data_IF_301598663406
#
_entry.id   IF_301598663406
#
_cell.length_a   1.000
_cell.length_b   1.000
_cell.length_c   1.000
_cell.angle_alpha   90.00
_cell.angle_beta   90.00
_cell.angle_gamma   90.00
#
_symmetry.space_group_name_H-M   'P 1'
#
loop_
_entity.id
_entity.type
_entity.pdbx_description
1 polymer ?
#
# COMPACT_ATOMS: atom_id res chain seq x y z
N UNK A 1 11.43 -7.60 -6.29
CA UNK A 1 10.67 -8.80 -6.66
C UNK A 1 9.64 -9.31 -7.05
N UNK A 2 7.77 -9.30 -7.57
CA UNK A 2 7.08 -9.48 -7.31
C UNK A 2 6.93 -10.83 -7.60
N UNK A 3 6.91 -12.11 -6.80
CA UNK A 3 7.05 -13.06 -7.75
C UNK A 3 5.43 -13.63 -8.07
N UNK A 4 5.42 -13.20 -9.63
CA UNK A 4 4.16 -13.98 -10.26
C UNK A 4 4.11 -15.53 -10.18
N UNK A 5 3.44 -16.30 -9.68
CA UNK A 5 3.56 -18.04 -9.56
C UNK A 5 2.14 -17.78 -10.54
N UNK A 6 2.23 -18.78 -11.27
CA UNK A 6 1.07 -19.24 -12.68
C UNK A 6 0.06 -18.68 -12.98
N UNK A 7 -0.41 -18.21 -14.71
CA UNK A 7 -1.81 -17.99 -14.86
C UNK A 7 -2.62 -18.47 -13.85
N UNK A 8 -3.66 -18.25 -12.81
CA UNK A 8 -4.81 -18.17 -11.76
C UNK A 8 -4.64 -17.82 -10.45
N UNK A 9 -3.42 -17.80 -10.28
CA UNK A 9 -3.21 -18.11 -8.69
C UNK A 9 -2.67 -16.47 -7.98
N UNK A 10 -2.96 -15.21 -8.73
CA UNK A 10 -2.56 -14.44 -8.42
C UNK A 10 -2.57 -13.86 -6.80
N UNK A 11 -2.20 -14.71 -5.63
CA UNK A 11 -2.22 -14.13 -4.26
C UNK A 11 -0.96 -13.24 -4.08
N UNK A 12 -1.18 -12.00 -4.17
CA UNK A 12 -0.34 -10.80 -3.41
C UNK A 12 -0.73 -10.96 -2.12
N UNK A 13 0.42 -11.72 -1.88
CA UNK A 13 1.57 -12.11 -0.62
C UNK A 13 1.62 -10.22 0.28
N UNK A 14 1.29 -9.95 0.91
CA UNK A 14 1.69 -9.03 1.60
C UNK A 14 3.24 -9.75 2.27
N UNK A 15 3.64 -10.89 2.03
CA UNK A 15 5.12 -11.37 3.07
C UNK A 15 6.30 -10.65 1.92
N UNK A 16 5.95 -9.86 1.32
CA UNK A 16 7.01 -8.61 0.63
C UNK A 16 7.95 -8.36 1.55
N UNK A 17 9.29 -8.83 1.87
CA UNK A 17 9.83 -8.34 2.85
C UNK A 17 10.20 -6.89 3.46
N UNK A 18 9.68 -6.13 2.30
CA UNK A 18 9.86 -4.48 2.48
C UNK A 18 8.39 -3.63 1.67
N UNK A 19 7.40 -3.42 2.38
CA UNK A 19 6.30 -2.72 1.90
C UNK A 19 5.75 -1.73 1.99
N UNK A 20 5.17 -0.40 1.68
CA UNK A 20 4.57 0.53 2.34
C UNK A 20 3.55 0.71 1.48
N UNK A 21 2.28 0.83 1.63
CA UNK A 21 0.71 1.36 0.83
C UNK A 21 -0.15 1.62 1.75
N UNK A 22 -1.19 1.36 0.38
CA UNK A 22 -2.27 1.94 0.67
C UNK A 22 -3.23 0.11 0.09
N UNK A 23 -3.91 -0.38 0.94
CA UNK A 23 -4.17 -2.10 0.53
C UNK A 23 -6.34 -1.59 0.24
N UNK A 24 -6.65 -2.08 -0.82
CA UNK A 24 -8.10 -2.16 -0.85
C UNK A 24 -8.47 -4.11 -1.57
N UNK A 25 -9.11 -4.76 -0.66
CA UNK A 25 -9.34 -5.96 -0.70
C UNK A 25 -10.80 -6.29 -0.24
N UNK A 26 -11.97 -6.99 -1.33
CA UNK A 26 -12.76 -7.62 -0.55
C UNK A 26 -12.76 -9.16 -0.05
N UNK A 27 -11.27 -9.26 0.57
CA UNK A 27 -11.27 -10.06 1.22
C UNK A 27 -10.59 -10.16 3.13
N UNK A 28 -11.09 -8.36 2.99
CA UNK A 28 -10.53 -8.13 4.69
C UNK A 28 -11.75 -7.90 4.92
N UNK A 29 -12.01 -7.49 6.40
CA UNK A 29 -13.47 -7.75 7.05
C UNK A 29 -13.86 -6.31 7.05
N UNK A 30 -13.46 -5.32 6.61
CA UNK A 30 -13.70 -4.28 6.16
C UNK A 30 -13.23 -4.22 4.75
N UNK A 31 -13.86 -4.65 3.50
CA UNK A 31 -13.85 -4.90 2.43
C UNK A 31 -13.69 -4.04 1.66
N UNK A 32 -14.34 -2.69 1.68
CA UNK A 32 -14.81 -0.96 1.78
C UNK A 32 -13.80 -0.19 1.61
N UNK A 33 -13.24 -0.13 2.84
CA UNK A 33 -12.35 0.48 3.42
C UNK A 33 -10.95 0.41 2.94
N UNK A 34 -10.16 1.83 2.45
CA UNK A 34 -9.07 1.75 2.49
C UNK A 34 -8.22 1.42 3.73
N UNK A 35 -6.87 0.62 3.36
CA UNK A 35 -6.63 0.31 4.56
C UNK A 35 -5.04 0.65 4.23
N UNK A 36 -4.26 0.70 5.71
CA UNK A 36 -2.96 0.87 5.41
C UNK A 36 -2.30 -0.61 5.38
N UNK A 37 -1.17 -0.86 4.74
CA UNK A 37 0.00 -1.96 4.80
C UNK A 37 1.50 -1.27 5.10
N UNK A 38 1.74 -2.30 5.94
CA UNK A 38 3.44 -2.20 5.83
C UNK A 38 4.59 -3.37 6.47
N UNK A 39 5.44 -3.31 5.68
CA UNK A 39 6.26 -4.43 6.45
C UNK A 39 7.53 -4.40 6.53
N UNK A 40 8.84 -4.72 7.21
CA UNK A 40 10.06 -4.64 6.81
C UNK A 40 10.97 -4.00 7.91
N UNK A 41 9.92 -3.38 8.90
CA UNK A 41 10.33 -2.45 9.91
C UNK A 41 10.96 -2.77 11.11
N UNK A 42 11.07 -2.42 12.06
CA UNK A 42 10.99 -2.73 13.09
C UNK A 42 9.55 -3.04 13.79
N UNK A 43 8.74 -2.33 13.92
CA UNK A 43 7.16 -2.57 14.10
C UNK A 43 6.54 -3.72 13.53
N UNK A 44 6.15 -4.87 13.81
CA UNK A 44 5.55 -5.71 13.04
C UNK A 44 4.63 -5.82 12.26
N UNK A 45 4.88 -6.06 10.99
CA UNK A 45 4.29 -5.93 9.57
C UNK A 45 2.81 -6.35 9.72
N UNK A 46 1.91 -6.12 8.75
CA UNK A 46 0.51 -6.57 8.65
C UNK A 46 0.31 -7.22 7.69
N UNK A 47 -0.30 -8.26 8.23
CA UNK A 47 -0.46 -9.09 6.10
C UNK A 47 -2.01 -9.19 6.07
N UNK A 48 -2.77 -9.80 4.75
CA UNK A 48 -3.97 -9.25 4.43
C UNK A 48 -4.94 -9.08 5.83
N UNK A 49 -4.90 -10.14 7.10
CA UNK A 49 -6.49 -10.43 7.88
C UNK A 49 -5.51 -9.54 9.37
N UNK A 50 -4.22 -8.92 9.23
CA UNK A 50 -4.12 -7.66 9.70
C UNK A 50 -3.66 -6.58 9.57
N UNK A 51 -4.37 -5.83 8.14
CA UNK A 51 -4.17 -5.00 7.51
C UNK A 51 -5.14 -3.83 8.41
N UNK A 52 -4.63 -2.45 8.61
CA UNK A 52 -5.16 -1.80 9.35
C UNK A 52 -6.18 -0.72 8.85
N UNK A 53 -7.43 -0.75 8.69
CA UNK A 53 -8.08 -0.11 8.29
C UNK A 53 -8.36 1.46 8.71
N UNK A 54 -8.49 2.69 7.55
CA UNK A 54 -7.99 3.92 7.65
C UNK A 54 -9.38 4.60 8.30
N UNK A 55 -10.36 3.82 8.49
CA UNK A 55 -12.08 4.61 8.62
C UNK A 55 -12.78 5.02 7.41
N UNK A 56 -12.07 4.93 5.93
CA UNK A 56 -13.02 5.74 4.78
C UNK A 56 -12.99 4.48 3.64
N UNK A 57 -14.08 4.76 3.27
CA UNK A 57 -14.73 3.37 2.22
C UNK A 57 -14.45 4.18 0.96
N UNK A 58 -13.86 3.51 -0.15
CA UNK A 58 -13.94 3.47 -1.38
C UNK A 58 -14.80 3.64 -2.09
N UNK A 59 -15.69 4.74 -2.32
CA UNK A 59 -17.14 4.66 -3.68
C UNK A 59 -16.89 4.58 -4.20
N UNK A 60 -17.50 3.88 -5.29
CA UNK A 60 -17.75 3.69 -6.79
C UNK A 60 -18.13 5.06 -7.58
N UNK A 61 -17.27 5.08 -8.39
CA UNK A 61 -17.61 6.22 -9.42
C UNK A 61 -16.88 7.78 -8.75
N UNK A 62 -16.60 7.54 -7.34
CA UNK A 62 -15.60 8.49 -6.40
C UNK A 62 -14.02 8.72 -6.76
N UNK A 63 -13.43 9.50 -6.57
CA UNK A 63 -11.91 10.19 -6.28
C UNK A 63 -11.34 9.69 -5.50
N UNK A 64 -10.51 9.34 -4.87
CA UNK A 64 -10.02 9.38 -4.02
C UNK A 64 -8.55 9.35 -4.02
N UNK A 65 -7.40 10.54 -3.20
CA UNK A 65 -6.10 11.06 -3.25
C UNK A 65 -5.79 10.38 -1.95
N UNK A 66 -4.87 9.71 -2.51
CA UNK A 66 -4.26 8.61 -1.47
C UNK A 66 -2.70 9.08 -1.61
N UNK A 67 -2.39 9.44 -0.25
CA UNK A 67 -0.52 10.27 -0.41
C UNK A 67 0.03 9.28 0.47
N UNK A 68 1.23 8.67 0.57
CA UNK A 68 1.97 7.92 1.54
C UNK A 68 3.48 8.85 1.48
N UNK A 69 3.64 8.99 3.18
CA UNK A 69 5.03 9.34 3.28
C UNK A 69 5.95 8.90 4.14
N UNK A 70 6.76 8.70 3.62
CA UNK A 70 8.34 7.33 4.17
C UNK A 70 8.99 8.54 4.76
N UNK A 71 9.60 8.80 6.08
CA UNK A 71 10.65 9.47 6.48
C UNK A 71 11.61 8.71 6.62
N UNK A 72 13.38 8.99 6.61
CA UNK A 72 14.25 8.38 6.70
C UNK A 72 14.43 7.47 7.73
N UNK A 73 13.94 7.94 8.54
CA UNK A 73 13.64 7.01 10.50
C UNK A 73 13.03 5.60 10.09
N UNK A 74 12.03 5.78 9.06
CA UNK A 74 10.90 4.17 8.80
C UNK A 74 9.82 4.62 9.55
N UNK A 75 9.54 6.09 9.61
CA UNK A 75 8.29 6.14 9.83
C UNK A 75 7.32 6.24 8.81
N UNK A 76 6.04 5.92 8.75
CA UNK A 76 5.13 6.21 7.78
C UNK A 76 3.98 6.59 8.13
N UNK A 77 3.12 7.59 6.61
CA UNK A 77 2.13 8.50 7.08
C UNK A 77 1.07 8.28 5.84
N UNK A 78 -0.13 7.83 6.50
CA UNK A 78 -0.83 7.69 5.58
C UNK A 78 -1.98 8.82 5.58
N UNK A 79 -2.15 9.72 4.70
CA UNK A 79 -2.78 10.47 4.01
C UNK A 79 -4.47 9.93 3.11
N UNK A 80 -5.28 10.11 3.33
CA UNK A 80 -6.41 10.13 2.39
C UNK A 80 -7.02 11.29 2.81
N UNK A 81 -7.90 11.80 1.11
CA UNK A 81 -8.38 12.76 0.73
C UNK A 81 -7.68 14.40 1.73
N UNK A 82 -6.30 14.11 1.50
CA UNK A 82 -5.83 15.30 2.23
C UNK A 82 -5.74 15.30 4.00
N UNK A 83 -5.93 14.16 4.35
CA UNK A 83 -6.28 14.12 6.00
C UNK A 83 -5.40 13.14 6.56
N UNK A 84 -4.85 13.33 7.46
CA UNK A 84 -3.91 12.44 7.86
C UNK A 84 -4.49 11.51 8.98
N UNK A 85 -4.74 10.19 8.32
CA UNK A 85 -5.24 8.88 9.04
C UNK A 85 -4.28 8.50 9.53
N UNK A 86 -3.33 7.86 9.65
CA UNK A 86 -1.73 7.06 10.44
C UNK A 86 -0.60 7.42 10.40
N UNK A 87 0.04 7.47 11.53
CA UNK A 87 1.00 7.56 11.86
C UNK A 87 1.62 6.47 12.10
N UNK A 88 2.63 5.76 11.76
CA UNK A 88 3.38 4.41 12.33
C UNK A 88 4.91 4.43 12.34
N UNK A 89 5.57 4.92 13.17
CA UNK A 89 7.59 4.70 13.52
C UNK A 89 7.67 3.27 13.35
N UNK A 90 8.72 3.44 12.96
CA UNK A 90 9.46 1.56 12.75
C UNK A 90 8.74 0.83 11.09
N UNK A 91 7.49 1.37 10.31
CA UNK A 91 6.56 1.17 9.62
C UNK A 91 7.93 0.00 8.15
N UNK A 92 8.59 0.70 8.18
CA UNK A 92 9.77 0.27 6.90
C UNK A 92 11.23 0.03 7.48
N UNK A 93 11.89 -0.50 6.58
CA UNK A 93 13.29 -0.49 6.97
C UNK A 93 14.20 0.98 6.36
N UNK A 94 15.01 0.93 7.27
CA UNK A 94 15.75 2.10 6.83
C UNK A 94 16.76 2.32 6.13
N UNK A 95 17.40 0.78 5.56
CA UNK A 95 18.62 0.36 4.66
C UNK A 95 17.56 -0.60 3.26
N UNK A 96 16.72 -0.25 3.09
CA UNK A 96 15.79 -0.69 1.55
C UNK A 96 15.29 0.43 1.04
N UNK A 97 15.99 0.31 -0.23
CA UNK A 97 15.06 1.57 -1.36
C UNK A 97 13.75 0.75 -1.84
N UNK A 98 12.50 1.13 -1.52
CA UNK A 98 11.62 1.25 -1.52
C UNK A 98 11.43 1.96 -3.44
N UNK A 99 10.58 1.17 -3.87
CA UNK A 99 9.84 1.27 -5.34
C UNK A 99 8.57 1.90 -5.50
N UNK A 100 8.24 2.74 -6.00
CA UNK A 100 6.11 2.51 -6.52
C UNK A 100 5.79 1.83 -7.49
N UNK A 101 4.90 1.03 -6.84
CA UNK A 101 4.02 0.01 -7.68
C UNK A 101 2.35 0.11 -7.73
N UNK A 102 2.26 -0.02 -8.60
CA UNK A 102 0.29 -0.01 -8.28
C UNK A 102 -0.09 -1.20 -8.97
N UNK A 103 -0.68 -2.06 -8.48
CA UNK A 103 -0.73 -3.57 -8.35
C UNK A 103 -2.33 -3.32 -8.19
N UNK A 104 -3.11 -4.20 -8.98
CA UNK A 104 -4.69 -4.57 -9.42
C UNK A 104 -4.38 -6.04 -9.61
N UNK A 105 -5.21 -6.84 -8.84
CA UNK A 105 -5.69 -7.86 -8.98
C UNK A 105 -7.21 -8.18 -8.81
N UNK A 106 -7.26 -9.19 -10.14
CA UNK A 106 -8.74 -10.03 -9.86
C UNK A 106 -8.86 -11.39 -9.27
N UNK A 107 -9.85 -11.52 -8.37
CA UNK A 107 -9.76 -13.03 -7.98
C UNK A 107 -11.11 -13.92 -7.98
N UNK A 108 -11.58 -13.24 -8.77
CA UNK A 108 -12.98 -13.99 -9.90
C UNK A 108 -13.01 -13.88 -11.07
N UNK A 109 -13.82 -14.43 -12.00
CA UNK A 109 -14.45 -14.13 -13.15
C UNK A 109 -14.89 -12.72 -13.29
N UNK A 110 -14.20 -12.02 -13.49
CA UNK A 110 -14.72 -10.19 -13.91
C UNK A 110 -13.49 -9.77 -14.15
N UNK A 111 -13.83 -8.02 -14.39
CA UNK A 111 -12.87 -7.04 -14.88
C UNK A 111 -12.45 -6.13 -13.55
N UNK A 112 -11.27 -6.80 -12.90
CA UNK A 112 -10.58 -5.28 -11.87
C UNK A 112 -9.68 -4.41 -12.66
N UNK A 113 -10.59 -3.25 -12.48
CA UNK A 113 -10.08 -2.08 -13.17
C UNK A 113 -9.79 -0.90 -12.07
N UNK A 114 -8.49 -0.31 -12.33
CA UNK A 114 -8.19 0.63 -11.35
C UNK A 114 -7.79 1.47 -12.34
N UNK A 115 -8.49 3.08 -12.34
CA UNK A 115 -7.77 4.46 -12.79
C UNK A 115 -7.39 5.37 -12.46
N UNK A 116 -5.74 5.84 -12.67
CA UNK A 116 -4.89 6.45 -11.74
C UNK A 116 -4.64 7.55 -13.00
N UNK A 117 -5.58 8.74 -12.21
CA UNK A 117 -5.23 10.34 -13.18
C UNK A 117 -4.02 10.55 -12.99
N UNK A 118 -3.07 10.84 -11.85
CA UNK A 118 -1.82 11.11 -12.08
C UNK A 118 -0.82 10.34 -10.44
N UNK A 119 0.18 10.51 -11.11
CA UNK A 119 0.94 10.14 -10.00
C UNK A 119 2.08 10.87 -9.64
N UNK A 120 2.53 10.76 -8.76
CA UNK A 120 3.34 12.34 -8.13
C UNK A 120 4.58 11.54 -7.01
N UNK A 121 5.74 11.54 -7.25
CA UNK A 121 6.70 10.28 -6.18
C UNK A 121 8.06 11.65 -6.37
N UNK A 122 7.76 11.99 -5.08
CA UNK A 122 8.76 12.67 -4.57
C UNK A 122 10.05 12.11 -3.60
N UNK A 123 11.19 12.20 -4.52
CA UNK A 123 12.01 11.28 -3.69
C UNK A 123 13.49 12.39 -2.92
N UNK A 124 13.95 12.26 -1.63
CA UNK A 124 15.21 12.62 -1.62
C UNK A 124 16.52 12.31 -1.56
N UNK A 125 16.50 11.39 -2.48
CA UNK A 125 17.40 10.85 -2.94
C UNK A 125 18.41 11.50 -3.62
N UNK A 126 19.93 11.61 -2.92
CA UNK A 126 20.94 12.01 -3.43
C UNK A 126 21.64 11.40 -4.96
N UNK A 127 21.23 11.89 -5.91
CA UNK A 127 21.64 11.53 -7.10
C UNK A 127 22.90 12.18 -7.78
N UNK A 128 23.41 12.44 -6.95
CA UNK A 128 24.99 13.33 -7.48
C UNK A 128 25.92 11.63 -6.74
N UNK A 129 26.44 11.01 -7.80
CA UNK A 129 27.44 10.13 -8.19
C UNK A 129 28.65 10.83 -8.82
#
# INVERSE_FOLDING_TARGET
SVGFTEPGDYSFTLTASDICGFWLSSELTDDEAWHAIHNGGTTTGVTDSTALALGVDAVAAERDLLRLEIDTNGTARWFLNGVLKKTLAGAVSTTVNLCCSLIVEEKVTGNAACTVEYLDIKSNRDWTR
#
